data_IF_208217096224
#
_entry.id   IF_208217096224
#
_cell.length_a   1.000
_cell.length_b   1.000
_cell.length_c   1.000
_cell.angle_alpha   90.00
_cell.angle_beta   90.00
_cell.angle_gamma   90.00
#
_symmetry.space_group_name_H-M   'P 1'
#
loop_
_entity.id
_entity.type
_entity.pdbx_description
1 polymer ?
#
# COMPACT_ATOMS: atom_id res chain seq x y z
N UNK A 1 1.70 -22.29 -3.21
CA UNK A 1 2.44 -21.20 -3.23
C UNK A 1 2.43 -20.68 -2.03
N UNK A 2 4.31 -19.88 -2.41
CA UNK A 2 4.50 -19.94 -0.95
C UNK A 2 4.29 -17.80 -1.31
N UNK A 3 4.20 -17.71 0.81
CA UNK A 3 4.25 -15.92 0.85
C UNK A 3 5.69 -15.17 0.15
N UNK A 4 5.16 -13.98 -0.35
CA UNK A 4 6.45 -13.23 -0.56
C UNK A 4 6.43 -11.97 1.03
N UNK A 5 7.86 -12.31 1.83
CA UNK A 5 8.16 -11.47 2.97
C UNK A 5 9.05 -10.38 2.27
N UNK A 6 8.32 -9.24 2.97
CA UNK A 6 9.62 -8.00 2.35
C UNK A 6 10.25 -7.45 4.28
N UNK A 7 11.23 -7.59 4.58
CA UNK A 7 11.98 -7.30 5.86
C UNK A 7 12.29 -5.88 5.92
N UNK A 8 11.65 -4.93 6.76
CA UNK A 8 12.58 -3.75 6.87
C UNK A 8 13.20 -3.60 7.93
N UNK A 9 14.85 -3.39 7.61
CA UNK A 9 15.53 -3.42 8.58
C UNK A 9 15.43 -2.99 9.68
N UNK A 10 16.04 -3.30 10.69
CA UNK A 10 16.17 -2.07 12.23
C UNK A 10 16.17 -0.81 12.18
N UNK A 11 17.88 -0.83 11.84
CA UNK A 11 18.01 0.26 11.76
C UNK A 11 17.24 1.15 11.18
N UNK A 12 16.44 0.88 10.18
CA UNK A 12 15.46 2.14 9.27
C UNK A 12 14.05 1.85 9.90
N UNK A 13 13.55 1.58 10.91
CA UNK A 13 12.50 1.12 11.50
C UNK A 13 12.28 2.74 12.55
N UNK A 14 13.26 3.56 13.08
CA UNK A 14 13.51 4.84 13.57
C UNK A 14 13.41 6.09 12.97
N UNK A 15 13.63 6.12 11.65
CA UNK A 15 13.47 7.02 10.56
C UNK A 15 11.69 6.82 9.79
N UNK A 16 11.13 5.73 10.46
CA UNK A 16 9.74 6.07 10.23
C UNK A 16 8.60 6.51 11.26
N UNK A 17 8.07 7.49 11.18
CA UNK A 17 7.61 8.61 11.96
C UNK A 17 6.18 8.02 11.80
N UNK A 18 5.84 6.50 12.41
CA UNK A 18 4.89 5.51 12.40
C UNK A 18 5.09 5.43 14.06
N UNK A 19 4.03 5.12 14.91
CA UNK A 19 3.91 4.06 15.92
C UNK A 19 4.10 2.76 15.39
N UNK A 20 5.07 2.32 16.27
CA UNK A 20 5.44 0.66 15.59
C UNK A 20 4.01 -0.62 15.56
N UNK A 21 3.20 -0.27 16.08
CA UNK A 21 2.11 -1.22 15.96
C UNK A 21 1.25 -0.27 14.56
N UNK A 22 1.67 0.21 13.95
CA UNK A 22 0.87 0.65 12.81
C UNK A 22 1.76 1.05 11.52
N UNK A 23 3.44 0.64 11.59
CA UNK A 23 4.44 0.03 11.06
C UNK A 23 3.73 -0.79 9.88
N UNK A 24 3.36 -2.06 10.05
CA UNK A 24 3.43 -2.91 9.09
C UNK A 24 2.05 -2.35 8.43
N UNK A 25 0.76 -2.41 9.13
CA UNK A 25 -0.23 -2.02 8.31
C UNK A 25 0.02 -0.90 7.05
N UNK A 26 1.05 0.34 7.48
CA UNK A 26 1.02 1.52 6.67
C UNK A 26 1.78 1.15 5.58
N UNK A 27 3.03 0.33 5.94
CA UNK A 27 3.63 -0.26 4.65
C UNK A 27 3.22 -1.50 3.76
N UNK A 28 2.28 -1.81 4.15
CA UNK A 28 1.42 -3.04 3.74
C UNK A 28 0.26 -2.04 2.82
N UNK A 29 -0.35 -1.16 3.09
CA UNK A 29 -1.18 0.12 2.61
C UNK A 29 -0.42 0.88 1.54
N UNK A 30 1.33 0.94 1.73
CA UNK A 30 1.85 1.89 0.46
C UNK A 30 2.65 1.03 -0.43
N UNK A 31 2.51 -0.18 0.20
CA UNK A 31 3.15 -1.69 -0.71
C UNK A 31 1.24 -2.00 -1.54
N UNK A 32 0.95 -2.19 -0.92
CA UNK A 32 -0.45 -2.19 -2.20
C UNK A 32 -0.76 -1.42 -3.14
N UNK A 33 -0.57 -0.14 -2.35
CA UNK A 33 -1.29 1.29 -3.86
C UNK A 33 0.28 1.40 -4.55
N UNK A 34 1.44 1.12 -4.31
CA UNK A 34 2.74 1.18 -5.22
C UNK A 34 2.41 0.00 -6.64
N UNK A 35 1.61 -1.05 -6.36
CA UNK A 35 1.51 -2.53 -7.21
C UNK A 35 0.14 -1.92 -8.17
N UNK A 36 -0.53 -1.19 -7.32
CA UNK A 36 -1.70 -0.87 -8.06
C UNK A 36 -1.10 -0.48 -8.91
N UNK A 37 -0.49 1.21 -8.81
CA UNK A 37 0.05 2.46 -9.39
C UNK A 37 1.06 2.00 -11.02
N UNK A 38 1.27 0.93 -10.63
CA UNK A 38 2.53 0.31 -11.59
C UNK A 38 1.40 -0.80 -12.20
N UNK A 39 -0.10 -1.01 -12.55
CA UNK A 39 -0.71 -2.19 -13.31
C UNK A 39 -0.14 -3.16 -12.57
N UNK A 40 0.53 -3.81 -11.80
CA UNK A 40 0.81 -5.12 -11.09
C UNK A 40 -0.43 -5.61 -10.51
N UNK A 41 -0.91 -5.08 -9.83
CA UNK A 41 -2.14 -5.65 -8.89
C UNK A 41 -3.58 -5.01 -9.32
N UNK A 42 -4.65 -5.54 -9.90
CA UNK A 42 -6.04 -4.94 -9.94
C UNK A 42 -6.19 -4.06 -8.45
N UNK A 43 -6.96 -2.91 -8.63
CA UNK A 43 -7.93 -2.94 -7.31
C UNK A 43 -8.53 -3.43 -6.09
N UNK A 44 -9.29 -4.29 -6.41
CA UNK A 44 -9.71 -5.36 -5.74
C UNK A 44 -8.93 -6.12 -5.04
N UNK A 45 -7.51 -6.65 -6.14
CA UNK A 45 -6.34 -7.60 -5.05
C UNK A 45 -5.39 -6.42 -3.96
N UNK A 46 -5.08 -5.05 -4.52
CA UNK A 46 -4.59 -4.41 -3.57
C UNK A 46 -5.52 -3.46 -2.53
N UNK A 47 -6.88 -3.43 -2.67
CA UNK A 47 -7.83 -3.40 -1.29
C UNK A 47 -7.35 -4.50 -0.04
N UNK A 48 -7.20 -5.89 -0.98
CA UNK A 48 -7.02 -6.94 0.13
C UNK A 48 -6.26 -7.11 0.39
N UNK A 49 -5.21 -7.05 0.05
CA UNK A 49 -3.67 -6.41 -0.15
C UNK A 49 -3.23 -5.28 1.43
N UNK A 50 -4.25 -4.26 0.89
CA UNK A 50 -3.98 -3.53 2.14
C UNK A 50 -4.93 -3.26 3.50
N UNK A 51 -5.55 -4.75 3.62
CA UNK A 51 -6.25 -4.72 4.70
C UNK A 51 -7.51 -3.89 5.02
N UNK A 52 -7.98 -3.65 4.27
CA UNK A 52 -9.14 -2.29 4.76
C UNK A 52 -10.50 -2.69 3.40
N UNK A 53 -11.38 -1.78 4.02
CA UNK A 53 -12.61 -1.68 3.28
C UNK A 53 -12.36 -1.28 1.88
N UNK A 54 -12.80 -1.41 0.78
CA UNK A 54 -12.99 -0.73 -0.54
C UNK A 54 -13.54 0.75 -0.23
N UNK A 55 -14.35 1.43 0.98
CA UNK A 55 -14.02 2.75 0.82
C UNK A 55 -13.40 3.76 0.98
N UNK A 56 -12.31 2.82 1.65
CA UNK A 56 -11.04 3.53 2.70
C UNK A 56 -10.28 3.00 1.75
N UNK A 57 -10.22 1.84 0.61
CA UNK A 57 -9.32 2.29 -0.28
C UNK A 57 -9.15 3.14 -1.67
N UNK A 58 -10.57 2.99 -2.10
CA UNK A 58 -11.02 4.58 -2.95
C UNK A 58 -10.44 6.05 -2.26
N UNK A 59 -10.20 5.66 -0.92
CA UNK A 59 -10.18 7.34 -0.28
C UNK A 59 -8.83 7.17 -0.19
N UNK A 60 -8.30 6.69 -0.30
CA UNK A 60 -6.54 6.76 -0.40
C UNK A 60 -5.99 6.57 -1.48
N UNK A 61 -6.56 5.83 -2.81
CA UNK A 61 -6.03 5.62 -4.04
C UNK A 61 -6.31 7.21 -4.74
N UNK A 62 -7.64 7.64 -4.08
CA UNK A 62 -7.68 9.13 -4.68
C UNK A 62 -6.90 10.12 -4.20
N UNK A 63 -6.31 10.02 -3.04
CA UNK A 63 -5.23 11.00 -2.66
C UNK A 63 -3.83 11.05 -3.49
N UNK A 64 -3.97 9.74 -4.17
CA UNK A 64 -2.35 9.61 -4.66
C UNK A 64 -1.99 9.11 -5.89
N UNK A 65 -3.07 9.06 -6.72
CA UNK A 65 -3.38 8.96 -7.91
C UNK A 65 -3.42 10.84 -8.23
N UNK A 66 -1.98 10.59 -8.88
CA UNK A 66 -1.94 11.90 -10.22
C UNK A 66 -3.10 11.71 -10.90
N UNK A 67 -3.63 13.20 -11.61
CA UNK A 67 -4.78 13.01 -11.92
C UNK A 67 -4.76 12.65 -13.54
N UNK A 68 -3.17 12.55 -14.17
CA UNK A 68 -2.73 12.44 -15.23
C UNK A 68 -3.05 10.89 -15.76
N UNK A 69 -3.10 9.88 -14.84
CA UNK A 69 -2.56 8.86 -14.91
C UNK A 69 -4.46 7.76 -15.51
N UNK A 70 -5.22 8.82 -14.80
CA UNK A 70 -6.61 8.22 -15.40
C UNK A 70 -6.66 8.47 -16.98
N UNK A 71 -6.09 9.32 -17.75
CA UNK A 71 -6.47 9.74 -19.43
C UNK A 71 -5.59 8.44 -19.91
N UNK A 72 -5.20 7.71 -20.12
CA UNK A 72 -4.32 6.36 -20.55
C UNK A 72 -4.90 5.32 -20.54
#
# INVERSE_FOLDING_TARGET
>A
MSDVTIMVPRDKRPALRLPPDAIQAALQQELALALYQRGILSSGKACALAGMNRREWETIAWRTEDPVALCR
#
